data_IF_623587391902
#
_entry.id   IF_623587391902
#
_cell.length_a   1.000
_cell.length_b   1.000
_cell.length_c   1.000
_cell.angle_alpha   90.00
_cell.angle_beta   90.00
_cell.angle_gamma   90.00
#
_symmetry.space_group_name_H-M   'P 1'
#
loop_
_entity.id
_entity.type
_entity.pdbx_description
1 polymer ?
#
# COMPACT_ATOMS: atom_id res chain seq x y z
N UNK A 1 1.40 -27.86 12.90
CA UNK A 1 1.34 -26.81 11.78
C UNK A 1 2.44 -26.08 11.69
N UNK A 2 3.45 -25.99 10.43
CA UNK A 2 4.28 -25.18 10.33
C UNK A 2 4.02 -23.86 9.12
N UNK A 3 4.52 -22.32 10.37
CA UNK A 3 4.60 -21.36 9.95
C UNK A 3 6.28 -21.03 9.19
N UNK A 4 6.05 -20.49 8.24
CA UNK A 4 7.65 -20.36 7.81
C UNK A 4 7.38 -18.83 7.42
N UNK A 5 8.25 -18.18 7.59
CA UNK A 5 8.45 -16.33 7.60
C UNK A 5 9.51 -16.26 7.14
N UNK A 6 9.97 -16.19 5.41
CA UNK A 6 11.26 -15.46 4.51
C UNK A 6 11.53 -13.98 5.09
N UNK A 7 13.00 -14.02 4.59
CA UNK A 7 13.59 -12.57 4.43
C UNK A 7 13.36 -12.29 3.10
N UNK A 8 12.83 -10.76 2.88
CA UNK A 8 12.44 -10.14 1.43
C UNK A 8 13.78 -9.70 0.95
N UNK A 9 13.83 -10.45 -0.45
CA UNK A 9 14.74 -9.97 -0.90
C UNK A 9 14.58 -9.07 -2.40
N UNK A 10 12.76 -8.80 -2.37
CA UNK A 10 12.85 -7.00 -3.81
C UNK A 10 13.64 -6.11 -3.29
N UNK A 11 14.20 -5.38 -4.02
CA UNK A 11 14.54 -4.13 -4.26
C UNK A 11 13.39 -3.39 -3.26
N UNK A 12 14.05 -2.38 -2.34
CA UNK A 12 13.55 -1.66 -1.42
C UNK A 12 12.74 -2.43 -0.25
N UNK A 13 12.31 -3.42 -0.33
CA UNK A 13 11.57 -3.76 0.48
C UNK A 13 12.26 -4.43 1.54
N UNK A 14 11.77 -4.14 2.91
CA UNK A 14 12.38 -3.71 4.35
C UNK A 14 11.49 -4.50 5.26
N UNK A 15 10.20 -4.46 5.18
CA UNK A 15 8.86 -5.24 5.85
C UNK A 15 9.84 -6.80 6.32
N UNK A 16 8.57 -7.12 7.04
CA UNK A 16 9.03 -8.73 7.23
C UNK A 16 7.31 -8.94 8.00
N UNK A 17 6.85 -10.18 6.89
CA UNK A 17 5.67 -10.66 7.07
C UNK A 17 5.06 -11.40 8.86
N UNK A 18 6.19 -11.51 9.97
CA UNK A 18 6.08 -12.17 10.78
C UNK A 18 6.65 -10.94 11.77
N UNK A 19 6.08 -10.38 12.87
CA UNK A 19 6.74 -9.47 13.68
C UNK A 19 7.58 -10.71 14.93
N UNK A 20 8.20 -10.50 16.13
CA UNK A 20 8.29 -11.08 17.28
C UNK A 20 6.86 -11.20 17.96
N UNK A 21 6.25 -10.32 18.04
CA UNK A 21 4.89 -10.63 18.56
C UNK A 21 4.06 -11.22 18.37
N UNK A 22 3.78 -11.01 16.40
CA UNK A 22 2.58 -12.01 15.82
C UNK A 22 3.21 -13.28 15.55
N UNK A 23 5.15 -13.55 15.92
CA UNK A 23 5.25 -15.10 16.01
C UNK A 23 5.18 -15.59 17.31
N UNK A 24 4.42 -15.13 18.20
CA UNK A 24 3.96 -15.46 19.93
C UNK A 24 2.83 -15.47 19.73
N UNK A 25 2.14 -14.68 18.98
CA UNK A 25 0.73 -15.27 18.80
C UNK A 25 -0.06 -16.30 18.17
N UNK A 26 1.20 -16.60 16.89
CA UNK A 26 0.59 -18.17 16.17
C UNK A 26 1.24 -18.87 16.85
N UNK A 27 2.05 -19.22 17.52
CA UNK A 27 2.67 -19.98 18.53
C UNK A 27 1.62 -20.50 19.78
N UNK A 28 0.88 -19.36 20.07
CA UNK A 28 0.04 -19.50 20.70
C UNK A 28 -1.21 -19.86 20.30
N UNK A 29 -1.42 -19.92 19.14
CA UNK A 29 -2.72 -21.33 18.47
C UNK A 29 -1.76 -22.53 18.02
N UNK A 30 -0.98 -22.68 18.67
CA UNK A 30 -0.05 -23.93 18.79
C UNK A 30 0.35 -24.43 17.07
N UNK A 31 0.77 -23.08 16.67
CA UNK A 31 1.75 -23.58 15.25
C UNK A 31 3.26 -23.43 15.81
N UNK A 32 4.00 -24.41 14.86
CA UNK A 32 5.71 -23.96 15.06
C UNK A 32 5.67 -22.74 14.00
N UNK A 33 6.44 -21.86 14.39
CA UNK A 33 6.98 -20.81 13.55
C UNK A 33 8.54 -20.99 13.42
N UNK A 34 8.90 -20.57 12.09
CA UNK A 34 10.48 -20.41 11.83
C UNK A 34 10.38 -19.57 11.07
N UNK A 35 11.61 -18.86 11.59
CA UNK A 35 11.64 -17.37 10.99
C UNK A 35 13.20 -17.51 10.17
N UNK A 36 13.49 -17.13 8.98
CA UNK A 36 14.40 -17.14 8.05
C UNK A 36 15.82 -15.83 8.84
N UNK A 37 16.97 -16.15 9.30
CA UNK A 37 17.95 -15.73 9.40
C UNK A 37 18.04 -14.10 8.96
N UNK A 38 17.83 -12.82 9.84
CA UNK A 38 18.27 -11.77 9.41
C UNK A 38 16.84 -11.09 8.75
N UNK A 39 15.59 -12.28 8.92
CA UNK A 39 14.24 -11.29 8.25
C UNK A 39 13.62 -9.73 8.96
N UNK A 40 14.05 -10.09 9.76
CA UNK A 40 13.15 -8.49 10.50
C UNK A 40 14.66 -7.78 10.93
N UNK A 41 15.73 -7.88 10.45
CA UNK A 41 16.41 -6.68 10.62
C UNK A 41 16.23 -5.51 10.05
N UNK A 42 15.45 -5.25 8.68
CA UNK A 42 15.51 -3.97 8.03
C UNK A 42 14.51 -3.27 8.59
N UNK A 43 13.68 -3.78 9.54
CA UNK A 43 12.60 -3.43 10.28
C UNK A 43 12.79 -3.24 11.87
N UNK A 44 13.96 -3.45 12.00
CA UNK A 44 14.75 -3.38 13.48
C UNK A 44 14.59 -4.54 14.48
N UNK A 45 13.62 -5.71 13.74
CA UNK A 45 13.39 -6.85 14.60
C UNK A 45 14.28 -7.86 14.60
N UNK A 46 15.64 -7.77 15.61
CA UNK A 46 16.77 -8.64 15.81
C UNK A 46 16.20 -10.13 15.96
N UNK A 47 16.91 -10.91 15.40
CA UNK A 47 17.17 -12.45 15.71
C UNK A 47 16.36 -13.03 16.61
N UNK A 48 17.09 -12.24 18.13
CA UNK A 48 16.80 -12.89 19.21
C UNK A 48 15.37 -12.53 19.70
N UNK A 49 15.16 -11.36 19.10
CA UNK A 49 13.96 -11.20 19.74
C UNK A 49 12.31 -12.48 19.11
N UNK A 50 12.69 -13.06 18.14
CA UNK A 50 11.79 -13.79 17.83
C UNK A 50 12.40 -15.50 18.28
N UNK A 51 13.64 -15.73 18.83
CA UNK A 51 13.72 -16.79 19.63
C UNK A 51 13.04 -16.21 20.83
N UNK A 52 13.19 -15.16 21.52
CA UNK A 52 13.08 -15.36 22.96
C UNK A 52 11.00 -15.17 22.75
N UNK A 53 10.72 -15.22 21.87
CA UNK A 53 9.32 -15.37 21.33
C UNK A 53 8.97 -16.39 21.29
N UNK A 54 9.61 -17.08 21.34
CA UNK A 54 9.49 -18.98 20.83
C UNK A 54 9.76 -19.82 19.43
N UNK A 55 10.12 -18.80 18.26
CA UNK A 55 10.35 -18.94 17.08
C UNK A 55 11.94 -19.83 16.89
N UNK A 56 11.57 -20.67 16.13
CA UNK A 56 12.85 -21.29 15.62
C UNK A 56 13.71 -20.26 14.54
N UNK A 57 14.86 -19.59 14.60
CA UNK A 57 15.22 -18.95 13.74
C UNK A 57 17.20 -19.37 12.82
N UNK A 58 16.63 -20.06 12.06
CA UNK A 58 17.46 -20.40 10.83
C UNK A 58 17.64 -20.55 9.75
N UNK A 59 18.22 -21.33 8.80
CA UNK A 59 18.97 -20.55 7.24
C UNK A 59 17.32 -20.95 6.30
N UNK A 60 17.31 -20.38 5.42
CA UNK A 60 16.08 -20.88 4.86
C UNK A 60 15.37 -22.48 4.18
N UNK A 61 16.46 -23.10 3.40
CA UNK A 61 16.13 -24.35 3.36
C UNK A 61 15.72 -25.38 4.92
N UNK A 62 16.39 -25.24 6.22
CA UNK A 62 15.48 -25.43 7.08
C UNK A 62 14.17 -24.39 8.14
N UNK A 63 13.88 -23.71 7.18
CA UNK A 63 12.72 -22.74 7.39
C UNK A 63 11.98 -23.21 6.31
N UNK A 64 12.14 -23.61 5.72
CA UNK A 64 11.10 -24.11 4.65
C UNK A 64 10.89 -25.55 4.46
N UNK A 65 11.92 -26.26 5.47
CA UNK A 65 11.16 -28.23 5.41
C UNK A 65 10.15 -28.36 6.27
N UNK A 66 9.23 -28.96 5.36
CA UNK A 66 8.29 -29.25 5.90
C UNK A 66 7.14 -28.01 6.19
N UNK A 67 7.59 -26.93 5.36
CA UNK A 67 6.32 -25.69 6.20
C UNK A 67 4.94 -26.06 5.25
N UNK A 68 3.83 -25.46 6.02
CA UNK A 68 2.83 -25.75 5.62
C UNK A 68 2.08 -24.68 5.29
N UNK A 69 2.56 -23.43 6.17
CA UNK A 69 1.92 -21.97 5.28
C UNK A 69 3.53 -21.07 5.33
N UNK A 70 3.41 -20.48 3.96
CA UNK A 70 4.78 -19.78 3.86
C UNK A 70 4.39 -18.29 4.12
N UNK A 71 4.57 -17.15 4.72
CA UNK A 71 4.89 -16.06 5.02
C UNK A 71 5.19 -14.97 4.38
N UNK A 72 4.76 -14.38 3.17
CA UNK A 72 6.12 -13.41 2.70
C UNK A 72 5.21 -12.07 2.88
N UNK A 73 6.01 -10.87 2.92
CA UNK A 73 5.20 -9.51 2.65
C UNK A 73 4.79 -9.33 1.02
N UNK A 74 6.10 -9.63 -0.42
CA UNK A 74 5.77 -9.78 -1.09
C UNK A 74 5.80 -11.40 -1.81
N UNK A 75 5.32 -11.93 -3.13
CA UNK A 75 4.80 -12.59 -3.28
C UNK A 75 6.61 -13.38 -3.60
N UNK A 76 6.93 -14.29 -2.85
CA UNK A 76 8.55 -15.22 -3.50
C UNK A 76 8.30 -16.18 -4.20
N UNK A 77 9.75 -15.97 -4.74
CA UNK A 77 9.99 -17.08 -6.11
C UNK A 77 9.38 -18.38 -5.67
N UNK A 78 8.65 -18.98 -6.69
CA UNK A 78 8.25 -20.36 -6.55
C UNK A 78 9.42 -21.24 -6.43
N UNK A 79 10.38 -20.84 -7.34
CA UNK A 79 11.24 -21.65 -7.04
C UNK A 79 12.36 -21.66 -5.94
N UNK A 80 11.89 -21.05 -5.36
CA UNK A 80 12.98 -20.60 -3.81
C UNK A 80 12.42 -21.28 -2.82
N UNK A 81 11.08 -21.96 -3.21
CA UNK A 81 10.47 -22.81 -1.93
C UNK A 81 10.65 -24.43 -1.99
N UNK A 82 11.68 -25.05 -2.20
CA UNK A 82 11.89 -26.57 -1.99
C UNK A 82 12.08 -26.42 -0.90
N UNK A 83 11.42 -27.80 -0.59
CA UNK A 83 11.34 -27.98 1.17
C UNK A 83 9.66 -27.83 1.83
N UNK A 84 8.90 -26.52 1.21
CA UNK A 84 7.69 -26.71 1.45
C UNK A 84 6.89 -27.71 0.78
N UNK A 85 5.77 -28.08 2.10
CA UNK A 85 4.96 -29.26 1.92
C UNK A 85 4.14 -28.96 0.12
N UNK A 86 3.59 -29.97 -0.61
CA UNK A 86 2.79 -29.74 -1.33
C UNK A 86 1.22 -29.38 -1.13
N UNK A 87 0.90 -28.60 -1.63
CA UNK A 87 -0.21 -27.66 -0.84
C UNK A 87 -0.37 -26.36 0.01
N UNK A 88 1.41 -26.42 0.37
CA UNK A 88 1.54 -25.44 1.31
C UNK A 88 0.64 -23.77 0.91
N UNK A 89 0.55 -23.01 1.68
CA UNK A 89 -0.21 -22.05 1.55
C UNK A 89 0.80 -20.35 1.63
N UNK A 90 0.82 -20.53 0.32
CA UNK A 90 1.62 -19.11 0.02
C UNK A 90 0.77 -17.87 0.56
N UNK A 91 1.19 -17.36 1.40
CA UNK A 91 0.18 -15.85 1.99
C UNK A 91 0.79 -14.28 1.66
N UNK A 92 0.61 -13.44 0.87
CA UNK A 92 1.55 -12.82 0.60
C UNK A 92 0.46 -11.48 -0.26
N UNK A 93 1.03 -10.31 -0.60
CA UNK A 93 0.91 -9.42 -1.66
C UNK A 93 1.39 -10.11 -2.97
N UNK A 94 0.47 -10.55 -3.75
CA UNK A 94 1.10 -11.84 -4.55
C UNK A 94 1.40 -11.21 -6.15
N UNK A 95 0.91 -9.67 -6.05
CA UNK A 95 0.40 -8.52 -7.13
C UNK A 95 -0.02 -9.62 -8.59
N UNK A 96 -1.02 -10.37 -8.80
CA UNK A 96 -1.50 -11.38 -9.54
C UNK A 96 -1.81 -10.86 -10.61
N UNK A 97 -2.09 -9.70 -11.02
CA UNK A 97 -2.33 -8.65 -12.02
C UNK A 97 -0.79 -8.39 -13.00
N UNK A 98 -0.22 -7.95 -12.21
CA UNK A 98 1.29 -7.36 -12.89
C UNK A 98 2.52 -8.55 -12.75
N UNK A 99 2.19 -10.12 -12.59
CA UNK A 99 2.93 -10.84 -12.28
C UNK A 99 2.18 -12.18 -12.46
N UNK A 100 1.60 -12.35 -13.61
CA UNK A 100 0.72 -13.25 -13.70
C UNK A 100 1.31 -14.70 -14.07
N UNK A 101 2.49 -14.80 -14.55
CA UNK A 101 3.61 -15.99 -14.73
C UNK A 101 3.71 -16.31 -13.55
N UNK A 102 4.05 -15.80 -12.54
CA UNK A 102 4.17 -16.15 -10.66
C UNK A 102 3.58 -16.87 -10.63
N UNK A 103 1.88 -16.52 -10.77
CA UNK A 103 0.85 -17.45 -9.82
C UNK A 103 0.85 -18.62 -10.74
N UNK A 104 0.93 -19.01 -12.00
CA UNK A 104 1.23 -19.99 -12.99
C UNK A 104 2.04 -20.88 -12.26
N UNK A 105 3.36 -20.10 -12.33
CA UNK A 105 4.71 -20.75 -11.59
C UNK A 105 3.72 -21.63 -10.16
N UNK A 106 3.31 -21.14 -9.35
CA UNK A 106 2.87 -21.43 -8.22
C UNK A 106 1.73 -22.45 -8.15
N UNK A 107 1.15 -22.42 -9.39
CA UNK A 107 -0.44 -24.07 -9.44
C UNK A 107 1.00 -24.83 -9.78
N UNK A 108 1.78 -24.69 -10.69
CA UNK A 108 2.43 -26.04 -11.39
C UNK A 108 3.41 -26.34 -10.24
N UNK A 109 3.86 -25.78 -9.67
CA UNK A 109 4.48 -26.24 -8.05
C UNK A 109 3.51 -26.81 -7.22
N UNK A 110 2.41 -27.01 -7.52
CA UNK A 110 1.01 -27.82 -6.49
C UNK A 110 1.11 -26.63 -5.13
N UNK A 111 1.68 -25.56 -4.98
CA UNK A 111 1.14 -24.32 -3.91
C UNK A 111 -0.37 -23.90 -4.09
N UNK A 112 -0.84 -23.31 -3.20
CA UNK A 112 -2.18 -22.85 -2.66
C UNK A 112 -1.77 -21.16 -2.53
N UNK A 113 -1.73 -20.46 -3.47
CA UNK A 113 -1.24 -19.08 -4.06
C UNK A 113 -2.82 -18.20 -3.01
N UNK A 114 -2.23 -17.26 -1.82
CA UNK A 114 -3.47 -16.20 -1.16
C UNK A 114 -2.78 -15.00 -1.42
N UNK A 115 -3.63 -14.53 -2.25
CA UNK A 115 -3.07 -13.01 -2.50
C UNK A 115 -4.11 -12.04 -1.83
N UNK A 116 -3.26 -11.86 -0.59
CA UNK A 116 -3.94 -10.51 0.15
C UNK A 116 -4.45 -9.68 0.19
N UNK A 117 -4.01 -8.76 -1.48
CA UNK A 117 -4.27 -7.62 -1.70
C UNK A 117 -5.86 -7.80 -2.33
N UNK A 118 -6.23 -9.53 -2.63
CA UNK A 118 -7.69 -9.48 -3.39
C UNK A 118 -8.95 -9.50 -1.96
N UNK A 119 -8.29 -9.34 -0.50
CA UNK A 119 -9.31 -9.03 0.25
C UNK A 119 -10.42 -8.83 0.20
N UNK A 120 -11.87 -8.95 0.45
CA UNK A 120 -12.56 -8.29 0.31
C UNK A 120 -13.14 -7.21 1.24
N UNK A 121 -13.41 -6.34 0.65
CA UNK A 121 -13.53 -4.97 1.50
C UNK A 121 -15.51 -4.85 2.30
N UNK A 122 -15.31 -6.02 3.07
CA UNK A 122 -16.41 -6.76 4.29
C UNK A 122 -16.27 -6.43 5.27
N UNK A 123 -17.17 -5.72 6.31
CA UNK A 123 -16.67 -5.86 7.57
C UNK A 123 -16.21 -6.69 8.56
N UNK A 124 -15.81 -7.84 8.24
CA UNK A 124 -15.48 -8.93 8.77
C UNK A 124 -13.71 -8.49 8.62
N UNK A 125 -13.57 -8.60 7.43
CA UNK A 125 -12.24 -8.68 6.91
C UNK A 125 -11.56 -6.97 6.96
N UNK A 126 -12.10 -5.93 7.43
CA UNK A 126 -10.74 -5.01 7.58
C UNK A 126 -9.71 -4.97 8.20
N UNK A 127 -9.69 -5.82 9.37
CA UNK A 127 -8.48 -6.56 10.22
C UNK A 127 -7.76 -6.63 9.66
N UNK A 128 -7.81 -7.56 8.04
CA UNK A 128 -7.16 -8.56 6.83
C UNK A 128 -6.26 -7.91 6.11
N UNK A 129 -6.87 -6.46 6.04
CA UNK A 129 -7.03 -5.74 4.48
C UNK A 129 -5.17 -4.77 4.91
N UNK A 130 -4.53 -5.45 4.04
CA UNK A 130 -3.12 -4.35 3.84
C UNK A 130 -3.24 -3.65 2.94
N UNK A 131 -4.42 -3.39 1.91
CA UNK A 131 -4.27 -2.52 1.07
C UNK A 131 -3.99 -1.42 2.24
N UNK A 132 -5.03 -0.64 3.11
CA UNK A 132 -5.54 0.12 3.57
C UNK A 132 -4.30 0.21 4.66
N UNK A 133 -4.24 -0.86 5.89
CA UNK A 133 -2.77 -0.40 6.45
C UNK A 133 -1.89 -0.21 5.71
N UNK A 134 -1.08 0.12 5.02
CA UNK A 134 0.43 0.47 4.26
C UNK A 134 -0.28 1.42 3.37
N UNK A 135 -1.01 1.61 2.72
CA UNK A 135 -1.57 2.99 2.37
C UNK A 135 -1.75 4.20 3.15
N UNK A 136 -2.31 3.89 4.49
CA UNK A 136 -2.27 4.39 5.75
C UNK A 136 -1.00 5.10 5.98
N UNK A 137 0.15 4.17 6.00
CA UNK A 137 1.39 4.69 5.96
C UNK A 137 2.23 5.55 4.58
N UNK A 138 1.87 5.04 3.86
CA UNK A 138 2.50 5.74 2.36
C UNK A 138 2.00 7.21 2.13
N UNK A 139 0.64 7.45 2.70
CA UNK A 139 0.07 8.64 2.87
C UNK A 139 0.47 9.82 3.89
N UNK A 140 0.76 8.91 5.29
CA UNK A 140 1.95 9.96 6.13
C UNK A 140 3.30 10.06 5.43
N UNK A 141 3.73 9.10 5.04
CA UNK A 141 5.45 9.24 4.40
C UNK A 141 5.66 10.01 3.76
N UNK A 142 4.24 10.01 2.41
CA UNK A 142 4.26 11.14 1.46
C UNK A 142 4.49 12.42 1.94
N UNK A 143 3.64 12.96 2.86
CA UNK A 143 4.12 14.30 3.60
C UNK A 143 4.92 14.54 4.19
N UNK A 144 5.63 13.49 4.85
CA UNK A 144 7.49 13.55 5.66
C UNK A 144 8.00 13.92 4.40
N UNK A 145 8.02 13.23 3.08
CA UNK A 145 8.70 13.14 1.92
C UNK A 145 8.87 14.44 1.19
N UNK A 146 7.58 15.18 1.23
CA UNK A 146 7.59 16.04 0.71
C UNK A 146 8.36 17.51 1.72
N UNK A 147 7.72 17.39 2.68
CA UNK A 147 8.59 18.23 3.83
C UNK A 147 9.91 17.96 3.80
N UNK A 148 10.72 16.94 3.82
CA UNK A 148 12.13 16.87 3.24
C UNK A 148 12.62 17.58 2.21
N UNK A 149 11.83 17.29 1.19
CA UNK A 149 12.37 18.04 -0.14
C UNK A 149 11.50 19.60 -0.55
N UNK A 150 11.11 20.25 0.39
CA UNK A 150 10.45 21.42 0.63
C UNK A 150 11.50 22.43 1.19
N UNK A 151 12.19 23.23 0.64
CA UNK A 151 12.84 23.81 1.06
C UNK A 151 12.25 25.28 2.40
N UNK A 152 10.55 25.25 3.04
CA UNK A 152 10.65 26.02 3.66
C UNK A 152 9.32 25.69 4.56
N UNK A 153 9.08 26.44 5.84
CA UNK A 153 8.31 25.83 6.79
C UNK A 153 6.69 25.35 6.18
N UNK A 154 6.29 24.19 7.02
CA UNK A 154 5.20 24.03 6.52
C UNK A 154 4.11 24.78 7.58
N UNK A 155 4.39 24.72 8.87
CA UNK A 155 3.17 25.95 9.51
C UNK A 155 3.31 27.52 9.33
N UNK A 156 2.99 28.66 9.84
CA UNK A 156 2.93 29.51 9.98
C UNK A 156 3.82 29.84 11.10
N UNK A 157 4.75 31.12 10.96
CA UNK A 157 5.24 31.21 11.92
C UNK A 157 5.80 32.70 12.37
N UNK A 158 5.82 33.22 13.11
CA UNK A 158 6.05 34.80 13.40
C UNK A 158 6.72 35.07 14.21
N UNK A 159 8.00 35.70 13.75
CA UNK A 159 9.39 36.78 14.29
C UNK A 159 9.58 37.86 14.15
N UNK A 160 10.18 38.38 15.38
CA UNK A 160 10.47 39.64 15.19
C UNK A 160 10.59 40.08 13.79
N UNK A 161 11.40 39.15 13.22
CA UNK A 161 12.11 39.62 11.47
C UNK A 161 11.42 39.21 10.44
N UNK A 162 9.80 38.99 10.91
CA UNK A 162 8.84 39.16 10.39
C UNK A 162 7.88 37.10 10.15
N UNK A 163 7.05 37.45 9.05
CA UNK A 163 6.40 36.08 9.55
C UNK A 163 6.03 35.20 7.99
N UNK A 164 6.57 34.32 8.42
CA UNK A 164 6.68 32.75 7.19
C UNK A 164 5.55 32.49 7.21
N UNK A 165 4.77 32.55 5.75
CA UNK A 165 3.19 31.84 5.78
C UNK A 165 3.26 30.31 5.84
N UNK A 166 2.19 29.76 5.99
CA UNK A 166 1.87 28.00 6.02
C UNK A 166 2.02 27.78 4.27
N UNK A 167 2.95 26.41 4.14
CA UNK A 167 2.46 26.06 2.79
C UNK A 167 1.04 25.85 2.56
N UNK A 168 0.62 25.37 1.03
CA UNK A 168 -0.05 25.08 0.81
C UNK A 168 -0.13 24.01 0.41
N UNK A 169 -0.98 22.60 0.84
CA UNK A 169 -0.51 21.48 0.04
C UNK A 169 -2.41 21.08 -0.78
N UNK A 170 -2.31 20.50 -1.55
CA UNK A 170 -3.27 19.90 -1.98
C UNK A 170 -2.50 18.43 -2.50
N UNK A 171 -4.15 17.83 -2.07
CA UNK A 171 -3.74 16.12 -2.25
C UNK A 171 -5.06 15.84 -3.33
N UNK A 172 -4.42 14.70 -4.23
CA UNK A 172 -5.30 14.64 -5.62
C UNK A 172 -5.63 13.14 -5.37
N UNK A 173 -6.99 12.45 -5.31
CA UNK A 173 -7.28 10.90 -4.52
C UNK A 173 -7.50 11.11 -3.11
N UNK A 174 -9.16 10.55 -2.43
CA UNK A 174 -9.13 10.94 -1.32
C UNK A 174 -9.55 9.29 -0.50
N UNK A 175 -8.39 8.34 -0.65
CA UNK A 175 -8.82 6.97 -0.52
C UNK A 175 -7.82 7.15 0.94
N UNK A 176 -7.78 5.98 0.78
CA UNK A 176 -6.63 5.90 2.47
C UNK A 176 -5.40 6.27 2.51
N UNK A 177 -4.43 6.71 1.88
CA UNK A 177 -3.47 7.37 1.76
C UNK A 177 -3.81 8.76 1.34
N UNK A 178 -4.93 9.56 0.80
CA UNK A 178 -5.11 10.56 0.79
C UNK A 178 -5.35 11.44 1.97
N UNK A 179 -6.73 10.57 2.53
CA UNK A 179 -7.32 11.09 3.57
C UNK A 179 -6.04 11.11 4.88
N UNK A 180 -4.56 10.29 5.19
CA UNK A 180 -3.84 9.95 5.41
C UNK A 180 -2.73 11.22 5.59
N UNK A 181 -2.89 11.88 4.08
CA UNK A 181 -1.72 12.80 3.43
C UNK A 181 -2.29 14.32 4.10
N UNK A 182 -3.93 14.18 3.92
CA UNK A 182 -4.75 15.59 4.43
C UNK A 182 -4.43 15.47 6.01
N UNK A 183 -4.47 14.31 6.85
CA UNK A 183 -4.40 14.44 7.93
C UNK A 183 -2.91 15.30 8.67
N UNK A 184 -2.17 14.53 7.96
CA UNK A 184 -0.31 14.58 8.43
C UNK A 184 -0.10 16.18 8.33
N UNK A 185 -0.34 16.43 6.61
CA UNK A 185 0.23 17.87 6.31
C UNK A 185 -0.74 18.88 6.88
N UNK A 186 -2.28 18.61 7.54
CA UNK A 186 -2.95 19.51 8.76
C UNK A 186 -1.87 19.55 9.75
N UNK A 187 -1.59 18.43 10.75
CA UNK A 187 -1.25 18.18 11.75
C UNK A 187 0.29 19.46 11.78
N UNK A 188 1.35 19.05 10.43
CA UNK A 188 2.44 20.12 10.29
C UNK A 188 2.02 21.35 10.05
N UNK A 189 0.67 21.92 10.03
CA UNK A 189 0.39 23.59 9.75
C UNK A 189 0.03 23.45 8.73
N UNK A 190 -0.22 22.83 7.71
CA UNK A 190 -0.04 23.18 6.18
C UNK A 190 -1.30 23.88 6.11
N UNK A 191 -1.44 24.89 5.07
CA UNK A 191 -3.05 25.20 4.62
C UNK A 191 -3.72 23.75 3.48
N UNK A 192 -4.88 22.75 3.63
CA UNK A 192 -4.85 21.81 3.30
C UNK A 192 -6.06 21.93 2.19
N UNK A 193 -5.81 21.61 0.94
CA UNK A 193 -7.18 21.43 -0.03
C UNK A 193 -6.97 19.84 -0.85
N UNK A 194 -8.17 19.19 -1.10
CA UNK A 194 -8.13 17.79 -1.32
C UNK A 194 -8.99 18.08 -2.78
N UNK A 195 -9.22 17.14 -3.88
CA UNK A 195 -9.91 16.78 -4.79
C UNK A 195 -10.12 14.89 -4.82
N UNK A 196 -11.11 14.79 -5.27
CA UNK A 196 -11.59 13.05 -5.70
C UNK A 196 -12.53 13.51 -6.74
N UNK A 197 -12.63 12.44 -7.77
CA UNK A 197 -13.54 12.01 -8.48
C UNK A 197 -15.08 11.90 -8.18
N UNK A 198 -15.15 11.08 -6.41
CA UNK A 198 -15.84 10.50 -6.05
C UNK A 198 -17.15 11.96 -4.83
N UNK A 199 -17.96 11.95 -5.33
CA UNK A 199 -18.76 13.15 -4.72
C UNK A 199 -18.65 13.12 -3.11
N UNK A 200 -18.76 11.65 -2.42
CA UNK A 200 -19.32 11.39 -1.53
C UNK A 200 -17.73 11.65 -0.83
N UNK A 201 -16.71 11.93 -1.16
CA UNK A 201 -15.47 12.15 -0.45
C UNK A 201 -14.95 13.85 -0.33
N UNK A 202 -16.34 14.96 -0.48
CA UNK A 202 -16.28 15.66 0.03
C UNK A 202 -16.29 16.22 1.55
N UNK A 203 -17.29 15.40 2.40
CA UNK A 203 -17.78 15.37 3.80
C UNK A 203 -16.51 14.58 4.20
N UNK A 204 -15.89 14.08 3.77
CA UNK A 204 -14.85 13.28 4.69
C UNK A 204 -13.05 14.25 4.57
N UNK A 205 -13.34 14.84 3.12
CA UNK A 205 -11.94 16.11 3.31
C UNK A 205 -12.19 17.55 4.21
N UNK A 206 -13.69 17.84 3.96
CA UNK A 206 -14.25 18.85 5.20
C UNK A 206 -14.08 18.44 6.57
N UNK A 207 -14.24 17.18 7.32
CA UNK A 207 -14.41 16.20 8.22
C UNK A 207 -12.69 16.20 8.98
N UNK A 208 -11.59 16.73 7.92
CA UNK A 208 -10.48 16.69 8.08
C UNK A 208 -9.78 17.92 7.92
N UNK A 209 -10.84 18.90 7.93
CA UNK A 209 -10.63 20.49 7.76
C UNK A 209 -9.70 21.15 7.13
N UNK A 210 -10.03 20.11 5.73
CA UNK A 210 -9.21 20.68 4.55
C UNK A 210 -10.16 20.94 3.91
N UNK A 211 -10.23 21.69 2.47
CA UNK A 211 -10.56 22.90 1.75
C UNK A 211 -11.08 21.55 0.96
N UNK A 212 -12.55 21.22 0.14
CA UNK A 212 -12.72 20.25 -1.06
C UNK A 212 -13.04 20.99 -2.31
N UNK A 213 -12.12 20.56 -3.06
CA UNK A 213 -12.28 21.17 -4.67
C UNK A 213 -12.13 20.66 -6.10
N UNK A 214 -13.80 21.27 -5.65
CA UNK A 214 -14.71 19.65 -6.95
C UNK A 214 -15.01 20.91 -7.99
N UNK A 215 -15.00 19.79 -9.08
CA UNK A 215 -16.07 20.55 -10.26
C UNK A 215 -17.40 20.66 -9.91
N UNK A 216 -18.32 21.35 -9.96
CA UNK A 216 -19.46 22.00 -9.71
C UNK A 216 -20.39 21.73 -10.54
N UNK A 217 -20.51 22.47 -12.06
CA UNK A 217 -20.84 22.79 -13.40
C UNK A 217 -21.33 21.32 -13.45
N UNK A 218 -20.59 20.16 -13.70
CA UNK A 218 -20.39 18.81 -14.30
C UNK A 218 -21.14 17.58 -12.89
N UNK A 219 -21.76 16.70 -13.03
CA UNK A 219 -22.13 15.93 -12.19
C UNK A 219 -21.07 14.82 -12.36
N UNK A 220 -20.28 14.35 -11.54
CA UNK A 220 -18.97 13.62 -10.95
C UNK A 220 -20.08 12.23 -11.21
N UNK A 221 -18.87 11.09 -10.32
CA UNK A 221 -19.31 9.54 -10.26
C UNK A 221 -20.45 9.59 -9.32
N UNK A 222 -21.61 9.57 -8.79
CA UNK A 222 -22.77 9.49 -7.47
C UNK A 222 -21.54 7.61 -7.31
N UNK A 223 -21.16 7.51 -5.96
CA UNK A 223 -21.04 6.60 -5.69
C UNK A 223 -19.78 6.03 -5.71
N UNK A 224 -19.31 4.88 -5.25
CA UNK A 224 -17.96 4.11 -5.15
C UNK A 224 -18.47 2.60 -6.42
N UNK A 225 -17.30 3.12 -7.09
CA UNK A 225 -17.10 1.29 -8.27
C UNK A 225 -16.49 0.32 -7.73
N UNK A 226 -16.32 -0.61 -7.94
CA UNK A 226 -16.92 -2.14 -7.37
C UNK A 226 -14.99 -1.61 -6.35
N UNK A 227 -15.23 -2.37 -5.33
CA UNK A 227 -13.77 -1.97 -4.60
C UNK A 227 -13.44 -1.03 -4.26
N UNK A 228 -14.31 0.18 -3.86
CA UNK A 228 -14.39 1.30 -3.29
C UNK A 228 -13.02 2.59 -4.11
N UNK A 229 -12.72 1.93 -5.58
CA UNK A 229 -12.27 2.73 -6.64
C UNK A 229 -12.78 3.20 -7.26
N UNK A 230 -12.79 4.74 -7.89
CA UNK A 230 -13.27 5.48 -9.34
C UNK A 230 -13.86 5.02 -9.88
N UNK A 231 -15.40 4.47 -10.79
CA UNK A 231 -15.47 4.73 -12.30
C UNK A 231 -14.93 5.32 -13.61
N UNK A 232 -15.11 4.97 -14.73
CA UNK A 232 -15.34 5.63 -15.64
C UNK A 232 -15.49 7.04 -15.79
N UNK A 233 -15.32 8.36 -15.71
CA UNK A 233 -15.45 9.37 -15.86
C UNK A 233 -15.76 9.93 -17.52
N UNK A 234 -16.67 10.65 -17.80
CA UNK A 234 -17.14 11.74 -18.71
C UNK A 234 -16.08 12.26 -19.00
N UNK A 235 -15.84 12.38 -20.64
CA UNK A 235 -14.74 13.42 -21.01
C UNK A 235 -15.14 15.14 -21.01
N UNK A 236 -16.59 15.14 -20.71
CA UNK A 236 -16.46 16.90 -20.35
C UNK A 236 -16.28 16.86 -19.29
N UNK A 237 -16.22 15.64 -18.07
CA UNK A 237 -15.67 15.73 -16.58
C UNK A 237 -14.38 15.73 -17.02
N UNK A 238 -13.82 15.15 -17.11
CA UNK A 238 -11.87 15.42 -17.29
C UNK A 238 -11.97 16.68 -18.08
N UNK A 239 -12.34 17.36 -18.86
CA UNK A 239 -11.95 18.76 -19.17
C UNK A 239 -11.83 19.39 -17.95
N UNK A 240 -13.20 20.11 -17.39
CA UNK A 240 -13.72 20.30 -16.21
C UNK A 240 -12.87 20.15 -15.38
N UNK A 241 -12.26 18.77 -14.95
CA UNK A 241 -11.63 18.64 -13.89
C UNK A 241 -9.80 19.22 -14.03
N UNK A 242 -9.64 18.69 -15.71
CA UNK A 242 -8.18 19.43 -15.91
C UNK A 242 -8.09 20.54 -15.45
N UNK A 243 -9.24 21.94 -16.31
CA UNK A 243 -9.07 23.15 -15.57
C UNK A 243 -9.53 23.50 -14.39
N UNK A 244 -9.61 23.21 -13.61
CA UNK A 244 -10.45 23.12 -11.98
C UNK A 244 -8.82 22.75 -11.51
N UNK A 245 -7.91 21.95 -11.99
CA UNK A 245 -6.59 21.68 -11.19
C UNK A 245 -5.63 22.33 -11.76
N UNK A 246 -5.37 22.90 -13.42
CA UNK A 246 -4.63 23.64 -13.59
C UNK A 246 -4.67 24.98 -12.49
N UNK A 247 -5.78 26.06 -12.67
CA UNK A 247 -6.24 27.32 -12.07
C UNK A 247 -6.17 26.68 -10.46
N UNK A 248 -6.00 25.54 -9.70
CA UNK A 248 -5.82 25.59 -8.52
C UNK A 248 -3.86 25.29 -8.13
N UNK A 249 -3.45 23.91 -8.91
CA UNK A 249 -2.01 23.91 -8.73
C UNK A 249 -1.09 24.61 -9.43
N UNK A 250 -1.06 25.64 -9.71
CA UNK A 250 -0.31 26.61 -9.84
C UNK A 250 -0.09 28.16 -8.67
N UNK A 251 -1.39 27.59 -7.50
CA UNK A 251 -0.99 28.41 -6.27
C UNK A 251 -0.44 27.36 -5.09
N UNK A 252 -0.30 26.17 -5.67
CA UNK A 252 0.40 25.18 -4.24
C UNK A 252 2.01 25.06 -4.23
N UNK A 253 2.11 24.67 -2.89
CA UNK A 253 3.54 24.32 -2.46
C UNK A 253 4.24 23.16 -2.75
N UNK A 254 2.76 22.41 -2.40
CA UNK A 254 2.71 20.78 -2.27
C UNK A 254 1.43 20.23 -2.54
N UNK A 255 2.26 19.02 -3.69
CA UNK A 255 0.88 17.74 -3.82
C UNK A 255 1.28 17.03 -4.11
N UNK A 256 0.23 15.93 -3.40
CA UNK A 256 0.59 14.28 -3.09
C UNK A 256 -0.73 14.27 -4.22
N UNK A 257 -0.10 12.87 -4.94
CA UNK A 257 -1.17 12.15 -5.75
C UNK A 257 -1.45 11.14 -5.40
N UNK A 258 -2.41 10.21 -5.32
CA UNK A 258 -2.71 8.91 -4.72
C UNK A 258 -3.92 8.04 -5.38
N UNK A 259 -4.00 8.70 -6.87
CA UNK A 259 -5.14 7.70 -7.63
C UNK A 259 -4.34 6.55 -8.39
N UNK A 260 -5.04 5.58 -7.78
CA UNK A 260 -4.26 4.14 -8.49
C UNK A 260 -5.52 3.42 -9.19
N UNK A 261 -5.41 3.15 -10.01
CA UNK A 261 -7.00 1.75 -10.09
C UNK A 261 -5.86 0.28 -10.05
N UNK A 262 -6.25 -1.03 -9.22
CA UNK A 262 -6.20 -1.76 -9.42
C UNK A 262 -6.24 -2.47 -10.99
N UNK A 263 -5.36 -3.55 -11.52
CA UNK A 263 -4.91 -4.22 -12.55
C UNK A 263 -4.80 -3.32 -13.58
N UNK A 264 -4.30 -1.66 -13.61
CA UNK A 264 -4.34 -0.74 -14.66
C UNK A 264 -3.44 0.53 -14.35
N UNK A 265 -2.78 0.83 -15.57
CA UNK A 265 -1.99 1.58 -15.13
C UNK A 265 -2.48 3.75 -14.54
N UNK A 266 -2.01 3.53 -13.56
CA UNK A 266 -2.38 5.17 -12.65
C UNK A 266 -2.94 6.12 -13.86
N UNK A 267 -3.74 6.56 -13.65
CA UNK A 267 -4.43 8.01 -14.60
C UNK A 267 -3.39 8.71 -14.51
N UNK A 268 -3.48 9.71 -15.18
CA UNK A 268 -1.93 10.78 -15.58
C UNK A 268 -3.48 12.02 -15.02
N UNK A 269 -2.75 12.30 -14.01
CA UNK A 269 -3.81 13.78 -13.02
C UNK A 269 -2.89 15.17 -13.46
N UNK A 270 -2.08 14.81 -13.67
CA UNK A 270 -1.30 16.04 -13.69
C UNK A 270 -0.25 15.77 -14.68
N UNK A 271 -0.68 17.05 -15.91
CA UNK A 271 0.40 17.14 -17.06
C UNK A 271 1.51 18.24 -16.59
N UNK A 272 2.95 17.51 -17.60
CA UNK A 272 4.02 19.05 -17.73
C UNK A 272 4.01 20.08 -17.68
N UNK A 273 2.74 20.41 -18.61
CA UNK A 273 2.00 21.92 -18.71
C UNK A 273 1.85 22.68 -17.22
N UNK A 274 1.17 21.66 -16.64
CA UNK A 274 0.81 22.31 -15.17
C UNK A 274 1.94 22.09 -13.86
N UNK A 275 2.66 21.16 -14.15
CA UNK A 275 3.80 21.10 -13.18
C UNK A 275 4.51 22.30 -13.60
N UNK A 276 4.71 22.95 -15.02
CA UNK A 276 5.58 24.01 -15.14
C UNK A 276 5.13 25.56 -14.43
N UNK A 277 3.72 25.28 -14.74
CA UNK A 277 2.54 26.45 -13.99
C UNK A 277 2.86 26.63 -12.28
N UNK A 278 3.48 25.67 -11.73
CA UNK A 278 3.60 25.37 -9.88
C UNK A 278 4.88 26.76 -9.86
N UNK A 279 5.11 27.18 -8.42
CA UNK A 279 5.89 27.98 -8.33
C UNK A 279 7.61 27.37 -8.16
N UNK A 280 8.54 27.72 -8.96
CA UNK A 280 10.04 26.94 -8.64
C UNK A 280 9.80 26.98 -6.93
N UNK A 281 10.57 25.64 -6.51
CA UNK A 281 10.75 25.50 -5.18
C UNK A 281 9.76 24.26 -4.83
N UNK A 282 8.30 24.50 -5.39
CA UNK A 282 7.62 23.56 -4.84
C UNK A 282 7.54 21.97 -5.04
N UNK A 283 6.84 21.18 -4.72
CA UNK A 283 7.33 20.08 -4.36
C UNK A 283 5.90 18.75 -4.61
N UNK A 284 6.42 17.94 -5.71
CA UNK A 284 5.04 16.93 -5.83
C UNK A 284 5.51 15.47 -5.32
N UNK A 285 4.68 14.73 -5.00
CA UNK A 285 4.73 13.31 -4.68
C UNK A 285 4.02 12.68 -5.38
N UNK A 286 4.67 11.65 -5.81
CA UNK A 286 3.40 11.36 -6.78
C UNK A 286 3.58 9.29 -6.19
N UNK A 287 2.43 8.93 -5.41
CA UNK A 287 2.70 7.78 -4.86
C UNK A 287 1.94 6.41 -5.71
N UNK A 288 1.64 7.10 -7.17
CA UNK A 288 1.21 5.93 -7.78
C UNK A 288 2.14 5.46 -8.94
N UNK A 289 3.48 6.17 -8.94
CA UNK A 289 4.69 5.94 -9.90
C UNK A 289 4.95 4.88 -10.39
N UNK A 290 4.93 3.68 -9.75
CA UNK A 290 5.58 2.03 -9.77
C UNK A 290 4.65 1.52 -10.76
N UNK A 291 2.99 1.93 -10.74
CA UNK A 291 1.95 2.08 -11.70
C UNK A 291 2.28 2.99 -12.91
N UNK A 292 3.20 3.47 -13.22
CA UNK A 292 2.87 4.70 -14.65
C UNK A 292 2.55 6.08 -13.86
N UNK A 293 2.58 6.51 -12.87
CA UNK A 293 2.23 7.64 -12.07
C UNK A 293 1.10 8.66 -12.51
N UNK A 294 0.96 9.28 -11.56
CA UNK A 294 -0.25 10.33 -11.72
C UNK A 294 0.52 11.49 -12.49
N UNK A 295 1.80 11.62 -12.39
CA UNK A 295 2.38 13.18 -12.44
C UNK A 295 3.40 12.68 -13.90
N UNK A 296 2.99 13.69 -15.30
CA UNK A 296 4.03 13.69 -16.09
C UNK A 296 5.65 13.92 -16.00
N UNK A 297 6.14 13.34 -15.96
CA UNK A 297 7.51 13.44 -16.13
C UNK A 297 8.12 12.78 -14.57
N UNK A 298 7.53 12.04 -13.74
CA UNK A 298 8.08 10.89 -12.23
C UNK A 298 8.65 10.02 -13.39
N UNK A 299 9.49 9.39 -12.01
CA UNK A 299 9.96 8.65 -12.32
C UNK A 299 10.55 7.43 -11.02
N UNK A 300 9.96 6.44 -10.94
CA UNK A 300 9.77 5.50 -10.16
C UNK A 300 11.65 5.35 -9.47
N UNK A 301 11.72 5.44 -8.28
CA UNK A 301 12.96 4.80 -7.36
C UNK A 301 13.47 6.75 -7.41
N UNK A 302 13.43 8.08 -7.90
CA UNK A 302 13.98 8.86 -8.10
C UNK A 302 13.29 10.19 -7.74
N UNK A 303 14.36 11.12 -7.25
CA UNK A 303 13.83 12.61 -7.10
C UNK A 303 14.13 13.71 -8.98
N UNK A 304 13.32 13.86 -9.20
CA UNK A 304 13.20 14.35 -10.43
C UNK A 304 13.45 15.72 -10.50
N UNK A 305 13.78 17.22 -11.00
CA UNK A 305 13.70 18.23 -10.85
C UNK A 305 12.91 19.25 -12.66
N UNK A 306 12.24 18.99 -12.65
CA UNK A 306 11.15 19.77 -13.94
C UNK A 306 10.71 21.01 -13.56
N UNK A 307 10.97 21.75 -14.28
CA UNK A 307 10.57 23.53 -14.52
C UNK A 307 10.79 24.42 -13.02
N UNK A 308 11.67 23.66 -12.04
CA UNK A 308 11.88 24.26 -10.60
C UNK A 308 11.30 23.56 -9.88
N UNK A 309 10.68 22.60 -9.87
CA UNK A 309 9.26 21.97 -9.43
C UNK A 309 10.06 20.56 -8.91
N UNK A 310 10.27 19.63 -7.87
CA UNK A 310 10.95 18.23 -7.51
C UNK A 310 9.68 17.42 -7.26
N UNK A 311 9.74 16.73 -8.05
CA UNK A 311 9.19 15.13 -8.32
C UNK A 311 9.31 14.08 -7.61
N UNK A 312 8.93 13.75 -6.67
CA UNK A 312 9.12 12.45 -5.56
C UNK A 312 8.77 11.52 -6.40
N UNK A 313 9.34 10.04 -6.91
CA UNK A 313 8.89 9.23 -7.51
C UNK A 313 9.49 8.05 -6.25
N UNK A 314 9.11 8.23 -4.95
CA UNK A 314 9.70 7.10 -4.38
C UNK A 314 8.81 5.72 -4.79
N UNK A 315 9.57 4.54 -4.59
CA UNK A 315 8.94 3.47 -4.83
C UNK A 315 8.52 2.76 -3.47
N UNK A 316 7.56 2.10 -3.20
CA UNK A 316 7.29 1.21 -1.74
C UNK A 316 7.32 1.85 -0.67
N UNK A 317 6.62 2.81 -0.83
CA UNK A 317 6.58 4.12 0.23
C UNK A 317 6.36 3.52 1.52
N UNK A 318 5.83 2.42 1.77
CA UNK A 318 5.17 1.58 3.10
C UNK A 318 6.39 1.35 3.68
N UNK A 319 7.21 0.36 3.14
CA UNK A 319 8.27 -0.25 3.16
C UNK A 319 9.24 1.24 3.91
N UNK A 320 9.34 2.11 3.69
CA UNK A 320 10.56 3.53 3.79
C UNK A 320 9.87 3.86 5.46
N UNK A 321 9.15 3.33 6.13
CA UNK A 321 8.67 2.68 7.73
C UNK A 321 8.58 1.19 7.97
N UNK A 322 9.47 0.85 7.98
CA UNK A 322 9.48 -0.76 7.53
C UNK A 322 9.04 -1.34 9.03
N UNK A 323 9.10 -0.90 10.97
CA UNK A 323 9.14 -0.92 11.67
C UNK A 323 7.47 -1.27 11.93
N UNK A 324 6.67 -0.38 11.65
CA UNK A 324 5.55 0.43 11.71
C UNK A 324 4.53 -0.47 10.74
N UNK A 325 5.13 -0.93 9.36
CA UNK A 325 4.29 -1.21 8.38
C UNK A 325 4.53 -2.48 8.30
N UNK A 326 5.70 -3.35 9.19
CA UNK A 326 5.89 -4.54 9.50
C UNK A 326 4.72 -5.51 10.46
N UNK A 327 4.71 -4.12 11.63
CA UNK A 327 3.69 -4.52 12.66
C UNK A 327 2.54 -4.57 12.29
N UNK A 328 1.77 -3.23 11.32
CA UNK A 328 0.90 -3.72 10.86
C UNK A 328 0.20 -4.61 9.93
N UNK A 329 1.17 -4.86 8.75
CA UNK A 329 0.65 -6.07 7.90
C UNK A 329 0.93 -7.77 8.79
N UNK A 330 2.15 -7.60 9.37
CA UNK A 330 2.49 -9.08 10.16
C UNK A 330 0.56 -9.38 11.08
N UNK A 331 -0.16 -8.17 11.43
CA UNK A 331 -0.97 -8.25 11.68
C UNK A 331 -2.70 -8.73 11.11
N UNK A 332 -2.45 -7.90 9.89
CA UNK A 332 -3.05 -8.34 9.28
C UNK A 332 -3.17 -9.83 8.70
N UNK A 333 -1.85 -10.34 8.42
CA UNK A 333 -1.57 -11.89 8.28
C UNK A 333 -2.31 -12.73 9.69
N UNK A 334 -2.03 -12.23 10.77
CA UNK A 334 -2.08 -12.85 11.81
C UNK A 334 -3.54 -13.09 11.87
N UNK A 335 -4.65 -12.04 11.82
CA UNK A 335 -6.08 -11.87 11.87
C UNK A 335 -6.69 -12.82 10.91
N UNK A 336 -6.28 -12.43 9.79
CA UNK A 336 -6.66 -13.52 8.64
C UNK A 336 -6.42 -15.15 8.98
N UNK A 337 -5.25 -15.22 9.25
CA UNK A 337 -5.34 -16.81 10.01
C UNK A 337 -5.95 -17.22 10.94
N UNK A 338 -5.93 -16.13 11.80
CA UNK A 338 -6.15 -16.68 13.65
C UNK A 338 -7.90 -16.32 13.22
N UNK A 339 -8.64 -16.12 12.39
CA UNK A 339 -10.18 -15.41 12.60
C UNK A 339 -10.66 -16.95 11.79
N UNK A 340 -9.90 -17.94 10.81
CA UNK A 340 -10.43 -19.58 10.39
C UNK A 340 -9.63 -20.38 11.15
N UNK A 341 -8.67 -20.25 12.20
CA UNK A 341 -8.14 -21.08 12.96
C UNK A 341 -8.84 -21.60 13.29
N UNK A 342 -9.01 -23.28 13.18
CA UNK A 342 -9.65 -24.73 13.77
C UNK A 342 -9.19 -25.25 14.63
N UNK A 343 -9.42 -25.13 16.00
CA UNK A 343 -8.63 -25.32 17.80
C UNK A 343 -8.52 -26.84 17.02
N UNK A 344 -9.11 -27.48 16.80
CA UNK A 344 -9.44 -29.19 16.21
C UNK A 344 -8.46 -29.56 15.54
N UNK A 345 -8.32 -28.74 14.37
CA UNK A 345 -7.48 -29.36 13.13
C UNK A 345 -5.72 -29.09 13.33
N UNK A 346 -6.02 -27.64 14.44
CA UNK A 346 -4.70 -27.00 14.31
C UNK A 346 -4.28 -26.67 12.91
N UNK A 347 -5.29 -26.11 12.23
CA UNK A 347 -4.93 -25.51 10.95
C UNK A 347 -5.98 -24.59 10.64
N UNK A 348 -5.71 -23.89 9.81
CA UNK A 348 -6.73 -22.42 9.44
C UNK A 348 -7.73 -23.23 8.47
N UNK A 349 -9.00 -23.05 8.23
CA UNK A 349 -9.77 -23.63 7.34
C UNK A 349 -11.25 -22.16 7.08
N UNK A 350 -10.71 -21.23 5.76
CA UNK A 350 -11.36 -20.53 4.83
C UNK A 350 -12.34 -20.80 4.30
N UNK A 351 -13.45 -19.70 4.71
CA UNK A 351 -14.81 -19.83 4.65
C UNK A 351 -14.67 -19.61 2.66
N UNK A 352 -15.90 -19.86 2.17
CA UNK A 352 -16.07 -19.60 0.98
C UNK A 352 -15.62 -18.26 0.20
N UNK A 353 -16.05 -17.54 1.22
CA UNK A 353 -16.71 -15.84 0.47
C UNK A 353 -15.15 -15.13 0.49
N UNK A 354 -13.99 -15.43 1.79
CA UNK A 354 -12.91 -14.75 1.77
C UNK A 354 -12.06 -15.67 1.30
N UNK A 355 -11.86 -17.35 0.95
CA UNK A 355 -11.58 -17.99 0.49
C UNK A 355 -11.27 -17.84 -1.41
N UNK A 356 -12.64 -17.99 -2.12
CA UNK A 356 -12.67 -17.35 -3.73
C UNK A 356 -12.23 -16.04 -3.38
N UNK A 357 -12.38 -14.50 -2.94
CA UNK A 357 -11.44 -13.73 -3.23
C UNK A 357 -10.22 -13.83 -3.09
N UNK A 358 -9.33 -14.33 -2.08
CA UNK A 358 -8.09 -14.40 -2.35
C UNK A 358 -7.31 -15.77 -2.55
N UNK A 359 -7.66 -16.76 -2.70
CA UNK A 359 -7.33 -18.10 -3.13
C UNK A 359 -6.74 -17.52 -4.89
N UNK A 360 -6.02 -17.92 -5.48
CA UNK A 360 -5.43 -17.64 -6.87
C UNK A 360 -5.26 -19.27 -7.22
N UNK A 361 -4.40 -20.02 -6.79
CA UNK A 361 -4.22 -21.53 -6.82
C UNK A 361 -4.83 -22.59 -6.30
N UNK A 362 -5.14 -23.56 -6.60
CA UNK A 362 -5.58 -24.71 -5.78
C UNK A 362 -5.21 -25.67 -6.74
N UNK A 363 -4.89 -26.87 -6.16
CA UNK A 363 -4.85 -28.40 -6.85
C UNK A 363 -4.20 -28.01 -8.09
N UNK A 364 -2.94 -27.24 -8.01
CA UNK A 364 -2.30 -27.34 -9.38
C UNK A 364 -3.06 -26.58 -10.55
N UNK A 365 -3.95 -26.02 -10.11
CA UNK A 365 -4.60 -25.05 -11.22
C UNK A 365 -5.11 -23.61 -10.79
N UNK A 366 -4.73 -22.94 -11.57
CA UNK A 366 -5.31 -20.95 -10.91
C UNK A 366 -6.83 -20.99 -11.34
N UNK A 367 -7.42 -20.99 -9.69
CA UNK A 367 -9.28 -21.14 -9.54
C UNK A 367 -9.32 -19.45 -9.44
N UNK A 368 -8.71 -18.69 -9.36
CA UNK A 368 -9.47 -17.18 -9.15
C UNK A 368 -10.43 -16.50 -10.35
N UNK A 369 -11.65 -16.53 -10.17
CA UNK A 369 -12.27 -15.57 -11.58
C UNK A 369 -11.86 -14.67 -11.90
N UNK A 370 -11.48 -13.36 -11.19
CA UNK A 370 -10.42 -12.48 -11.67
C UNK A 370 -9.60 -12.70 -12.46
N UNK A 371 -8.89 -13.63 -12.57
CA UNK A 371 -7.42 -13.90 -13.35
C UNK A 371 -7.80 -14.86 -14.91
N UNK A 372 -9.19 -15.35 -14.56
CA UNK A 372 -10.07 -16.07 -15.57
C UNK A 372 -10.44 -15.66 -16.40
N UNK A 373 -10.60 -14.63 -16.26
CA UNK A 373 -11.53 -13.33 -17.26
C UNK A 373 -13.08 -13.46 -16.86
N UNK A 374 -13.55 -14.16 -16.05
CA UNK A 374 -14.91 -14.25 -15.49
C UNK A 374 -15.73 -13.05 -14.72
#
# INVERSE_FOLDING_TARGET
MKIAVLKEHADGERRVAATPETAKKFIALGAEVAIEAGAGDAATYADQAYRDAGATVADRATVLADADIVLGVQGPDPAGLAGANTGAWIVAGLNPFGDRARVDAYAAAGYEALAMEFMPRITRAQSMDILSSQSNLAGYKAVLDAASEYGRAFPMMMTAAGTVSAARAFVMGVGVAGLQAIATARRLGAQVSATDVRSATREQIQSLGAKPIFVENVKGIEGEGSGGYAGEMSDEYKAAQAELVSSHIAKQDIVITTALIPGRAAPRLISDAQVASMKPGSVIVDLAVEQGGNVEGAVAGEIVVRHGVKIVGHRNVASRLPADASALFSRNLYNFLSTFWDKDTGRPVIDEEIGDAVRLTRAGQVVNARLLGA
#
